data_IF_203328650125
#
_entry.id   IF_203328650125
#
_cell.length_a   1.000
_cell.length_b   1.000
_cell.length_c   1.000
_cell.angle_alpha   90.00
_cell.angle_beta   90.00
_cell.angle_gamma   90.00
#
_symmetry.space_group_name_H-M   'P 1'
#
loop_
_entity.id
_entity.type
_entity.pdbx_description
1 polymer ?
#
# COMPACT_ATOMS: atom_id res chain seq x y z
N UNK A 1 9.55 4.42 -2.73
CA UNK A 1 8.38 4.47 -2.00
C UNK A 1 7.67 6.09 -2.49
N UNK A 2 6.74 5.65 -3.72
CA UNK A 2 6.06 7.09 -4.53
C UNK A 2 5.52 8.00 -3.61
N UNK A 3 4.30 7.54 -2.38
CA UNK A 3 4.32 8.42 -1.81
C UNK A 3 3.60 8.09 -0.26
N UNK A 4 3.34 8.84 0.30
CA UNK A 4 2.72 8.70 2.19
C UNK A 4 1.24 9.46 2.52
N UNK A 5 0.39 8.89 2.77
CA UNK A 5 -0.46 10.20 3.29
C UNK A 5 -0.69 10.34 4.67
N UNK A 6 -0.46 11.96 4.78
CA UNK A 6 -1.21 12.22 5.84
C UNK A 6 -2.30 12.11 6.70
N UNK A 7 -2.40 11.53 7.71
CA UNK A 7 -3.75 11.20 8.16
C UNK A 7 -5.11 12.27 8.26
N UNK A 8 -3.99 13.60 8.81
CA UNK A 8 -4.75 14.35 9.47
C UNK A 8 -5.53 15.33 8.37
N UNK A 9 -5.15 14.95 6.86
CA UNK A 9 -6.02 16.10 5.91
C UNK A 9 -5.85 15.34 4.38
N UNK A 10 -5.00 13.99 4.53
CA UNK A 10 -5.28 13.05 4.14
C UNK A 10 -4.39 13.46 2.44
N UNK A 11 -3.70 14.71 2.88
CA UNK A 11 -2.40 15.31 1.32
C UNK A 11 -1.67 13.84 1.23
N UNK A 12 -0.62 13.95 0.43
CA UNK A 12 0.34 12.81 -0.52
C UNK A 12 1.10 13.75 -0.25
N UNK A 13 2.36 12.89 0.52
CA UNK A 13 3.49 13.75 0.62
C UNK A 13 4.52 12.25 -0.02
N UNK A 14 4.88 13.48 -0.99
CA UNK A 14 5.81 12.26 -1.90
C UNK A 14 6.96 12.25 -1.55
N UNK A 15 7.67 10.71 -2.10
CA UNK A 15 9.20 10.28 -1.91
C UNK A 15 9.71 10.38 -0.56
N UNK A 16 9.18 9.76 0.74
CA UNK A 16 9.38 10.11 2.27
C UNK A 16 10.10 9.26 2.91
N UNK A 17 10.93 8.68 1.75
CA UNK A 17 12.47 7.80 2.04
C UNK A 17 11.66 6.13 2.48
N UNK A 18 11.09 6.57 3.68
CA UNK A 18 10.79 5.14 4.61
C UNK A 18 9.02 5.44 4.54
N UNK A 19 8.50 4.33 5.41
CA UNK A 19 7.82 4.61 6.11
C UNK A 19 7.35 3.84 7.75
N UNK A 20 6.74 4.35 8.47
CA UNK A 20 7.29 3.81 9.92
C UNK A 20 5.85 3.02 10.54
N UNK A 21 5.86 2.78 11.47
CA UNK A 21 4.65 2.12 12.34
C UNK A 21 3.07 3.04 12.01
N UNK A 22 2.17 3.11 11.45
CA UNK A 22 0.86 3.59 11.04
C UNK A 22 1.00 4.43 9.93
N UNK A 23 1.92 4.76 9.62
CA UNK A 23 2.09 5.26 8.23
C UNK A 23 1.86 4.46 6.91
N UNK A 24 0.81 5.41 6.11
CA UNK A 24 0.26 4.41 5.07
C UNK A 24 0.36 5.20 3.71
N UNK A 25 0.69 4.07 2.95
CA UNK A 25 1.66 4.77 1.67
C UNK A 25 1.75 3.61 0.46
N UNK A 26 2.29 3.88 -0.95
CA UNK A 26 1.89 3.58 -2.29
C UNK A 26 3.37 2.58 -2.06
N UNK A 27 3.22 1.03 -2.17
CA UNK A 27 4.65 0.29 -2.17
C UNK A 27 4.90 -0.64 -3.27
N UNK A 28 5.59 -0.90 -4.12
CA UNK A 28 5.87 -1.91 -5.12
C UNK A 28 6.69 -2.87 -4.29
N UNK A 29 6.03 -4.33 -4.38
CA UNK A 29 6.91 -5.65 -3.76
C UNK A 29 7.54 -6.21 -4.75
N UNK A 30 8.17 -6.84 -4.69
CA UNK A 30 8.67 -8.13 -5.52
C UNK A 30 8.33 -9.68 -4.50
N UNK A 31 7.79 -10.14 -5.43
CA UNK A 31 8.04 -11.69 -4.93
C UNK A 31 8.57 -12.62 -5.48
N UNK A 32 8.57 -13.94 -4.82
CA UNK A 32 9.65 -14.58 -5.30
C UNK A 32 8.98 -15.60 -6.65
N UNK A 33 8.10 -15.67 -6.49
CA UNK A 33 7.02 -16.46 -7.86
C UNK A 33 5.70 -15.71 -8.52
N UNK A 34 5.16 -15.48 -9.63
CA UNK A 34 3.82 -14.76 -9.50
C UNK A 34 2.92 -15.66 -8.61
N UNK A 35 2.27 -14.29 -8.10
CA UNK A 35 0.76 -14.56 -7.27
C UNK A 35 -0.19 -14.07 -7.73
N UNK A 36 -1.38 -14.93 -8.04
CA UNK A 36 -2.63 -14.76 -8.65
C UNK A 36 -3.64 -13.94 -7.62
N UNK A 37 -3.11 -12.65 -8.13
CA UNK A 37 -3.75 -11.49 -7.37
C UNK A 37 -4.75 -10.59 -7.84
N UNK A 38 -6.27 -10.09 -7.36
CA UNK A 38 -7.16 -9.11 -7.84
C UNK A 38 -6.94 -8.16 -7.09
N UNK A 39 -7.61 -7.01 -7.86
CA UNK A 39 -7.85 -5.75 -7.29
C UNK A 39 -8.42 -5.57 -6.01
N UNK A 40 -8.11 -5.32 -5.01
CA UNK A 40 -8.64 -5.37 -3.96
C UNK A 40 -10.29 -4.45 -3.33
N UNK A 41 -10.48 -3.75 -4.69
CA UNK A 41 -11.90 -3.52 -4.87
C UNK A 41 -12.76 -4.38 -5.80
N UNK A 42 -12.37 -5.07 -6.52
CA UNK A 42 -12.88 -6.62 -7.42
C UNK A 42 -12.97 -7.27 -6.21
N UNK A 43 -12.33 -7.81 -5.10
CA UNK A 43 -12.24 -8.74 -4.66
C UNK A 43 -11.23 -8.87 -3.45
N UNK A 44 -12.46 -8.51 -2.14
CA UNK A 44 -11.41 -8.61 -0.68
C UNK A 44 -10.64 -9.48 -0.55
N UNK A 45 -11.06 -10.82 -0.60
CA UNK A 45 -10.47 -12.07 -0.25
C UNK A 45 -8.82 -12.26 -0.98
N UNK A 46 -8.95 -11.94 -2.40
CA UNK A 46 -7.43 -12.54 -2.77
C UNK A 46 -6.81 -11.18 -3.00
N UNK A 47 -7.31 -9.78 -3.10
CA UNK A 47 -6.80 -8.15 -3.18
C UNK A 47 -6.31 -8.14 -1.72
N UNK A 48 -6.48 -8.61 -0.42
CA UNK A 48 -5.64 -8.23 1.00
C UNK A 48 -4.48 -9.22 1.20
N UNK A 49 -3.77 -8.49 1.85
CA UNK A 49 -2.00 -9.26 2.37
C UNK A 49 -1.57 -8.72 3.71
N UNK A 50 -0.91 -9.68 4.40
CA UNK A 50 0.22 -9.36 5.31
C UNK A 50 1.56 -9.36 5.40
N UNK A 51 1.99 -8.23 5.38
CA UNK A 51 3.91 -8.69 5.30
C UNK A 51 3.81 -9.07 6.97
N UNK A 52 4.65 -10.30 6.74
CA UNK A 52 5.60 -10.83 8.16
C UNK A 52 7.05 -10.75 8.03
N UNK A 53 7.27 -10.77 9.40
CA UNK A 53 8.68 -10.91 9.80
C UNK A 53 9.27 -12.25 9.42
N UNK A 54 10.25 -12.46 9.04
CA UNK A 54 10.67 -14.26 8.53
C UNK A 54 11.23 -14.46 10.04
N UNK A 55 11.52 -13.42 10.72
CA UNK A 55 12.46 -13.55 11.78
C UNK A 55 11.82 -13.83 13.12
N UNK A 56 10.89 -13.28 13.07
CA UNK A 56 10.06 -13.23 14.21
C UNK A 56 8.74 -14.20 14.35
N UNK A 57 8.30 -13.14 12.81
CA UNK A 57 6.42 -13.84 12.99
C UNK A 57 5.76 -12.60 13.07
N UNK A 58 6.88 -11.68 13.31
CA UNK A 58 5.89 -10.57 13.64
C UNK A 58 5.15 -9.63 12.57
N UNK A 59 3.62 -9.71 12.77
CA UNK A 59 2.87 -8.64 11.13
C UNK A 59 3.71 -7.47 11.11
N UNK A 60 4.18 -7.17 10.56
CA UNK A 60 4.84 -5.79 9.96
C UNK A 60 3.55 -5.12 9.59
N UNK A 61 2.72 -5.18 8.68
CA UNK A 61 1.79 -3.89 8.27
C UNK A 61 0.77 -5.15 7.47
N UNK A 62 -0.22 -4.27 7.24
CA UNK A 62 -1.31 -4.86 6.52
C UNK A 62 -1.57 -4.36 4.79
N UNK A 63 -1.66 -4.96 4.27
CA UNK A 63 -1.84 -3.98 2.11
C UNK A 63 -3.30 -4.89 1.49
N UNK A 64 -3.04 -3.87 0.20
CA UNK A 64 -4.05 -4.07 -0.77
C UNK A 64 -3.91 -3.99 -1.70
N UNK A 65 -4.11 -4.74 -2.39
CA UNK A 65 -3.49 -4.68 -4.07
C UNK A 65 -4.36 -3.46 -5.04
N UNK A 66 -3.73 -2.54 -5.59
CA UNK A 66 -4.25 -1.90 -6.48
C UNK A 66 -3.59 -0.49 -6.58
N UNK A 67 -4.43 0.45 -7.21
CA UNK A 67 -3.97 1.99 -6.90
C UNK A 67 -4.73 1.96 -5.79
N UNK A 68 -3.47 3.31 -5.20
CA UNK A 68 -3.61 4.01 -4.13
C UNK A 68 -3.92 5.54 -4.70
N UNK A 69 -5.19 5.69 -4.91
CA UNK A 69 -5.41 7.27 -5.52
C UNK A 69 -6.04 7.91 -3.96
N UNK A 70 -5.20 8.26 -3.23
CA UNK A 70 -5.55 9.23 -1.90
C UNK A 70 -5.60 10.33 -2.62
N UNK A 71 -7.10 10.75 -3.08
CA UNK A 71 -7.19 11.96 -3.60
C UNK A 71 -6.15 12.74 -4.29
N UNK A 72 -5.94 12.30 -5.81
CA UNK A 72 -5.31 13.02 -6.81
C UNK A 72 -7.04 13.37 -7.64
N UNK A 73 -7.60 14.58 -7.42
CA UNK A 73 -8.57 14.73 -8.26
C UNK A 73 -8.13 15.29 -9.46
N UNK A 74 -8.41 14.05 -10.57
CA UNK A 74 -8.50 14.74 -11.67
C UNK A 74 -9.01 15.73 -11.98
N UNK A 75 -8.41 16.91 -11.82
CA UNK A 75 -8.80 18.04 -12.78
C UNK A 75 -7.94 18.34 -14.29
N UNK A 76 -8.51 18.06 -15.21
CA UNK A 76 -8.23 18.29 -16.55
C UNK A 76 -8.36 17.45 -17.80
N UNK A 77 -10.09 17.50 -17.50
CA UNK A 77 -10.43 17.55 -19.72
C UNK A 77 -11.28 18.76 -20.13
#
# INVERSE_FOLDING_TARGET
IPSRLTLDDLSQHPHPGRLVANDIGQVRLRTAEPLPLDAYADSRRTGSFILIDPGDGTTLTAGMVGDFAAGATACGR
#
